data_IF_812992021466
#
_entry.id   IF_812992021466
#
_cell.length_a   1.000
_cell.length_b   1.000
_cell.length_c   1.000
_cell.angle_alpha   90.00
_cell.angle_beta   90.00
_cell.angle_gamma   90.00
#
_symmetry.space_group_name_H-M   'P 1'
#
loop_
_entity.id
_entity.type
_entity.pdbx_description
1 polymer ?
#
# COMPACT_ATOMS: atom_id res chain seq x y z
N UNK A 1 23.91 28.70 -34.54
CA UNK A 1 24.47 27.75 -33.10
C UNK A 1 24.06 28.59 -31.59
N UNK A 2 22.59 29.67 -32.04
CA UNK A 2 22.81 29.97 -30.74
C UNK A 2 22.54 29.11 -29.31
N UNK A 3 24.15 29.53 -28.46
CA UNK A 3 24.10 28.37 -27.41
C UNK A 3 23.39 29.07 -26.39
N UNK A 4 22.26 27.99 -26.24
CA UNK A 4 21.31 28.04 -24.91
C UNK A 4 22.27 27.67 -23.20
N UNK A 5 21.86 29.02 -22.82
CA UNK A 5 22.73 28.94 -21.28
C UNK A 5 21.95 27.29 -20.83
N UNK A 6 23.12 27.30 -20.13
CA UNK A 6 23.06 26.06 -19.47
C UNK A 6 21.44 25.76 -18.64
N UNK A 7 21.33 27.08 -17.65
CA UNK A 7 20.01 26.93 -17.43
C UNK A 7 18.76 26.83 -17.85
N UNK A 8 18.46 27.23 -19.20
CA UNK A 8 17.70 27.01 -20.51
C UNK A 8 17.59 26.18 -20.47
N UNK A 9 18.53 25.04 -20.75
CA UNK A 9 18.39 23.77 -21.14
C UNK A 9 17.66 22.68 -19.91
N UNK A 10 18.22 23.51 -18.90
CA UNK A 10 17.33 22.32 -17.71
C UNK A 10 16.61 22.43 -17.66
N UNK A 11 15.99 24.00 -17.77
CA UNK A 11 14.31 24.35 -17.89
C UNK A 11 13.97 23.74 -18.82
N UNK A 12 14.26 23.80 -19.53
CA UNK A 12 13.35 23.05 -20.94
C UNK A 12 13.31 21.39 -20.71
N UNK A 13 14.39 20.99 -20.08
CA UNK A 13 14.26 19.24 -20.00
C UNK A 13 12.71 19.13 -18.56
N UNK A 14 13.38 20.04 -17.80
CA UNK A 14 12.85 19.89 -16.33
C UNK A 14 11.26 19.85 -17.20
N UNK A 15 10.89 21.32 -18.25
CA UNK A 15 9.75 21.42 -17.87
C UNK A 15 8.91 20.02 -19.17
N UNK A 16 9.60 19.85 -19.85
CA UNK A 16 8.99 18.61 -20.70
C UNK A 16 8.71 17.42 -20.15
N UNK A 17 9.36 16.92 -18.99
CA UNK A 17 9.60 15.42 -18.09
C UNK A 17 8.18 16.08 -17.29
N UNK A 18 8.62 17.59 -16.34
CA UNK A 18 7.23 17.07 -15.86
C UNK A 18 5.81 16.89 -16.60
N UNK A 19 5.73 17.56 -17.42
CA UNK A 19 4.71 17.86 -18.66
C UNK A 19 4.46 16.61 -19.21
N UNK A 20 5.42 15.38 -19.33
CA UNK A 20 4.92 14.40 -20.04
C UNK A 20 4.66 13.07 -19.00
N UNK A 21 5.50 13.50 -17.60
CA UNK A 21 4.92 12.53 -15.84
C UNK A 21 3.49 13.00 -15.85
N UNK A 22 2.64 14.41 -16.37
CA UNK A 22 1.20 14.82 -15.91
C UNK A 22 0.89 14.68 -17.07
N UNK A 23 0.93 14.31 -18.35
CA UNK A 23 -0.07 13.93 -19.17
C UNK A 23 -0.20 12.51 -19.51
N UNK A 24 0.61 11.52 -19.10
CA UNK A 24 1.04 9.90 -19.62
C UNK A 24 0.68 9.47 -17.86
N UNK A 25 1.10 9.61 -16.81
CA UNK A 25 1.16 9.04 -15.76
C UNK A 25 0.11 9.65 -14.94
N UNK A 26 -0.31 11.13 -15.16
CA UNK A 26 -1.22 11.50 -14.19
C UNK A 26 -2.79 11.18 -13.72
N UNK A 27 -3.06 9.75 -15.24
CA UNK A 27 -3.51 9.42 -14.93
C UNK A 27 -3.95 8.03 -13.76
N UNK A 28 -2.97 7.24 -14.19
CA UNK A 28 -3.23 6.53 -13.29
C UNK A 28 -1.98 7.09 -11.60
N UNK A 29 -2.13 8.32 -11.57
CA UNK A 29 -1.90 8.62 -9.78
C UNK A 29 -3.20 9.38 -9.63
N UNK A 30 -4.04 10.06 -10.67
CA UNK A 30 -5.14 10.04 -10.14
C UNK A 30 -6.40 9.19 -9.64
N UNK A 31 -6.09 7.94 -10.65
CA UNK A 31 -7.07 6.64 -10.32
C UNK A 31 -6.84 5.94 -8.88
N UNK A 32 -5.20 5.92 -8.62
CA UNK A 32 -4.59 5.80 -7.31
C UNK A 32 -5.00 6.32 -6.20
N UNK A 33 -4.92 8.32 -6.41
CA UNK A 33 -5.61 9.47 -5.27
C UNK A 33 -6.81 8.60 -5.27
N UNK A 34 -7.93 8.55 -5.95
CA UNK A 34 -9.14 8.26 -5.79
C UNK A 34 -9.46 7.12 -4.99
N UNK A 35 -9.25 6.00 -5.64
CA UNK A 35 -9.47 4.90 -5.00
C UNK A 35 -8.47 4.47 -3.64
N UNK A 36 -7.61 5.49 -3.56
CA UNK A 36 -6.66 5.52 -2.45
C UNK A 36 -7.65 6.46 -1.19
N UNK A 37 -8.35 7.44 -1.94
CA UNK A 37 -9.21 8.16 -0.80
C UNK A 37 -10.06 7.10 -0.38
N UNK A 38 -10.95 6.97 -1.49
CA UNK A 38 -12.24 5.89 -0.81
C UNK A 38 -11.53 4.64 0.02
N UNK A 39 -10.51 4.14 0.02
CA UNK A 39 -10.16 2.71 0.75
C UNK A 39 -9.84 3.58 2.30
N UNK A 40 -9.20 4.37 2.70
CA UNK A 40 -9.14 5.66 3.83
C UNK A 40 -10.14 5.67 4.74
N UNK A 41 -11.83 6.15 3.38
CA UNK A 41 -12.77 6.22 4.47
C UNK A 41 -13.75 4.82 4.36
N UNK A 42 -12.70 3.79 4.25
CA UNK A 42 -13.90 2.67 4.05
C UNK A 42 -14.17 2.26 6.40
N UNK A 43 -13.11 2.40 7.17
CA UNK A 43 -13.73 1.66 7.94
C UNK A 43 -15.15 2.44 8.78
N UNK A 44 -15.67 3.88 8.51
CA UNK A 44 -16.64 4.29 8.18
C UNK A 44 -18.29 3.28 7.70
N UNK A 45 -17.24 3.59 6.35
CA UNK A 45 -18.39 3.12 5.31
C UNK A 45 -18.91 1.33 5.71
N UNK A 46 -17.99 0.69 6.33
CA UNK A 46 -18.16 -1.07 6.67
C UNK A 46 -18.38 -0.50 8.05
N UNK A 47 -18.14 0.14 9.13
CA UNK A 47 -19.07 0.02 10.29
C UNK A 47 -20.72 0.29 10.52
N UNK A 48 -20.77 1.19 9.25
CA UNK A 48 -22.26 1.48 8.63
C UNK A 48 -23.22 0.52 7.76
N UNK A 49 -22.06 -0.06 6.56
CA UNK A 49 -22.84 -1.45 6.09
C UNK A 49 -22.79 -2.44 7.47
N UNK A 50 -21.98 -2.85 7.13
CA UNK A 50 -22.16 -4.25 8.20
C UNK A 50 -21.58 -4.26 9.86
N UNK A 51 -22.63 -3.19 10.24
CA UNK A 51 -23.00 -3.18 11.70
C UNK A 51 -23.65 -3.87 12.14
N UNK A 52 -24.66 -4.76 11.57
CA UNK A 52 -25.41 -5.58 12.27
C UNK A 52 -24.04 -6.95 12.68
N UNK A 53 -23.30 -7.07 11.50
CA UNK A 53 -22.12 -7.88 12.00
C UNK A 53 -21.02 -8.03 12.75
N UNK A 54 -20.67 -6.49 12.91
CA UNK A 54 -19.70 -5.76 13.92
C UNK A 54 -20.20 -5.90 15.01
N UNK A 55 -21.57 -5.61 15.69
CA UNK A 55 -22.02 -5.16 16.65
C UNK A 55 -23.06 -6.18 17.31
N UNK A 56 -22.39 -6.36 18.75
CA UNK A 56 -23.67 -7.36 19.51
C UNK A 56 -24.22 -6.73 20.89
N UNK A 57 -24.29 -7.31 21.98
CA UNK A 57 -24.85 -7.08 22.49
C UNK A 57 -24.12 -6.41 24.22
N UNK A 58 -24.03 -5.18 24.13
CA UNK A 58 -23.39 -4.31 25.04
C UNK A 58 -23.35 -4.54 26.49
N UNK A 59 -24.50 -5.48 26.96
CA UNK A 59 -24.30 -5.85 28.04
C UNK A 59 -24.88 -7.36 28.24
N UNK A 60 -23.89 -7.48 29.63
CA UNK A 60 -24.01 -8.94 29.88
C UNK A 60 -22.52 -9.72 30.27
N UNK A 61 -22.50 -11.35 30.45
CA UNK A 61 -20.94 -11.71 31.04
C UNK A 61 -21.06 -12.37 29.06
N UNK A 62 -19.59 -12.25 28.41
CA UNK A 62 -19.14 -12.78 27.57
C UNK A 62 -19.10 -14.63 27.88
N UNK A 63 -19.54 -15.23 27.53
CA UNK A 63 -19.53 -16.65 27.13
C UNK A 63 -17.56 -16.88 26.53
N UNK A 64 -17.13 -18.21 27.30
CA UNK A 64 -15.55 -18.64 26.24
C UNK A 64 -15.73 -18.76 25.25
N UNK A 65 -14.25 -18.91 24.39
CA UNK A 65 -13.96 -18.53 23.19
C UNK A 65 -14.49 -19.89 22.45
N UNK A 66 -14.28 -20.93 23.74
CA UNK A 66 -14.54 -22.20 23.18
C UNK A 66 -16.25 -22.47 22.11
N UNK A 67 -17.27 -21.77 23.51
CA UNK A 67 -18.46 -21.59 23.24
C UNK A 67 -18.62 -20.71 21.94
N UNK A 68 -18.47 -19.94 21.58
CA UNK A 68 -18.23 -19.21 20.49
C UNK A 68 -17.65 -19.72 19.02
N UNK A 69 -16.67 -20.32 19.25
CA UNK A 69 -16.25 -21.37 18.03
C UNK A 69 -16.88 -22.43 17.86
N UNK A 70 -17.78 -23.15 18.64
CA UNK A 70 -18.84 -24.10 18.77
C UNK A 70 -19.90 -23.49 18.34
N UNK A 71 -20.22 -22.26 18.25
CA UNK A 71 -21.51 -21.95 17.21
C UNK A 71 -21.21 -21.45 15.84
N UNK A 72 -20.05 -21.10 16.06
CA UNK A 72 -19.44 -21.02 14.39
C UNK A 72 -19.11 -21.97 13.12
N UNK A 73 -18.72 -23.21 14.48
CA UNK A 73 -18.04 -24.87 13.59
C UNK A 73 -20.18 -25.30 13.28
N UNK A 74 -20.95 -24.87 14.13
CA UNK A 74 -21.95 -25.44 13.64
C UNK A 74 -22.93 -24.85 12.58
N UNK A 75 -22.66 -23.39 12.30
CA UNK A 75 -22.61 -22.66 11.48
C UNK A 75 -22.24 -22.79 10.21
N UNK A 76 -21.21 -23.37 9.91
CA UNK A 76 -20.14 -23.85 9.15
C UNK A 76 -20.16 -26.06 9.09
N UNK A 77 -21.11 -26.22 9.16
CA UNK A 77 -21.58 -27.67 9.20
C UNK A 77 -20.24 -28.63 9.95
N UNK A 78 -19.23 -28.29 10.76
CA UNK A 78 -18.30 -28.45 10.85
C UNK A 78 -16.98 -29.19 9.69
N UNK A 79 -17.47 -28.44 8.82
CA UNK A 79 -16.56 -28.79 7.61
C UNK A 79 -15.65 -27.85 7.06
N UNK A 80 -15.63 -26.77 7.17
CA UNK A 80 -14.29 -25.90 7.74
C UNK A 80 -13.32 -25.95 8.86
N UNK A 81 -12.07 -26.14 8.08
CA UNK A 81 -11.00 -25.94 9.36
C UNK A 81 -10.65 -24.54 9.74
N UNK A 82 -10.37 -24.68 10.85
CA UNK A 82 -10.52 -23.20 11.85
C UNK A 82 -8.75 -22.84 11.51
N UNK A 83 -8.70 -21.51 11.14
CA UNK A 83 -7.46 -20.92 10.79
C UNK A 83 -6.85 -19.62 11.78
N UNK A 84 -8.18 -18.91 12.27
CA UNK A 84 -7.82 -18.37 13.20
C UNK A 84 -8.60 -17.70 13.97
N UNK A 85 -9.29 -17.41 15.08
CA UNK A 85 -9.69 -16.75 16.24
C UNK A 85 -9.40 -15.08 16.57
N UNK A 86 -10.21 -14.43 16.15
CA UNK A 86 -10.16 -13.33 16.88
C UNK A 86 -11.10 -12.35 17.97
N UNK A 87 -11.00 -12.66 19.17
CA UNK A 87 -12.20 -12.38 20.38
C UNK A 87 -12.28 -10.78 20.18
N UNK A 88 -13.53 -10.56 20.40
CA UNK A 88 -14.25 -9.24 20.78
C UNK A 88 -13.49 -8.61 21.25
N UNK A 89 -12.71 -7.34 20.41
CA UNK A 89 -11.67 -6.44 21.45
C UNK A 89 -13.03 -5.60 22.73
N UNK A 90 -13.76 -5.59 22.77
CA UNK A 90 -15.02 -4.68 23.42
C UNK A 90 -16.23 -5.20 23.28
N UNK A 91 -16.58 -5.09 24.59
CA UNK A 91 -17.84 -5.17 24.63
C UNK A 91 -19.15 -4.62 23.95
N UNK A 92 -20.36 -5.15 23.53
CA UNK A 92 -20.95 -4.91 22.22
C UNK A 92 -20.13 -4.99 20.87
N UNK A 93 -19.17 -5.67 20.56
CA UNK A 93 -18.16 -5.97 19.28
C UNK A 93 -18.29 -7.59 19.27
N UNK A 94 -18.25 -7.88 18.49
CA UNK A 94 -18.42 -9.60 17.89
C UNK A 94 -17.06 -9.96 17.72
N UNK A 95 -16.84 -11.09 18.43
CA UNK A 95 -15.60 -12.11 17.72
C UNK A 95 -15.54 -12.24 16.02
N UNK A 96 -14.81 -12.60 15.62
CA UNK A 96 -14.68 -13.12 14.84
C UNK A 96 -13.90 -14.67 14.49
N UNK A 97 -14.42 -16.05 14.09
CA UNK A 97 -13.79 -17.05 13.89
C UNK A 97 -13.55 -17.10 12.07
N UNK A 98 -12.53 -17.37 12.26
CA UNK A 98 -12.09 -17.58 10.81
C UNK A 98 -11.54 -18.95 9.70
N UNK A 99 -12.13 -19.36 9.34
CA UNK A 99 -12.27 -20.57 8.86
C UNK A 99 -11.80 -20.59 6.66
N UNK A 100 -10.99 -21.88 6.69
CA UNK A 100 -10.08 -21.89 5.24
C UNK A 100 -11.26 -22.73 5.01
N UNK A 101 -12.15 -21.94 3.80
CA UNK A 101 -12.91 -22.51 2.61
C UNK A 101 -12.49 -22.53 1.63
N UNK A 102 -12.47 -23.88 0.53
CA UNK A 102 -11.82 -24.20 -0.32
C UNK A 102 -11.70 -23.81 -1.59
N UNK A 103 -13.62 -22.88 -1.50
CA UNK A 103 -14.12 -21.86 -2.75
C UNK A 103 -13.37 -20.63 -2.44
N UNK A 104 -12.99 -19.74 -1.83
CA UNK A 104 -11.71 -18.73 -1.44
C UNK A 104 -10.76 -18.48 -1.82
N UNK A 105 -10.09 -17.77 -2.45
CA UNK A 105 -8.96 -17.65 -2.84
C UNK A 105 -7.52 -17.32 -2.30
N UNK A 106 -6.80 -17.14 -2.95
CA UNK A 106 -5.53 -17.27 -1.90
C UNK A 106 -5.47 -15.99 -0.60
N UNK A 107 -4.96 -16.26 0.83
CA UNK A 107 -5.44 -15.35 1.77
C UNK A 107 -6.50 -14.70 1.76
N UNK A 108 -7.98 -15.45 1.49
CA UNK A 108 -9.27 -15.29 1.92
C UNK A 108 -9.40 -16.30 2.64
N UNK A 109 -10.56 -15.89 3.72
CA UNK A 109 -10.98 -16.67 4.41
C UNK A 109 -12.62 -16.29 5.23
N UNK A 110 -13.24 -17.66 5.04
CA UNK A 110 -14.61 -17.26 5.52
C UNK A 110 -14.48 -16.70 7.13
N UNK A 111 -15.20 -15.67 7.43
CA UNK A 111 -15.37 -15.04 9.14
C UNK A 111 -17.01 -15.39 9.26
N UNK A 112 -17.12 -16.15 10.46
CA UNK A 112 -18.31 -16.25 10.92
C UNK A 112 -18.29 -14.77 12.31
N UNK A 113 -18.98 -14.04 12.76
CA UNK A 113 -18.98 -12.84 13.66
C UNK A 113 -20.14 -13.68 14.95
N UNK A 114 -19.58 -13.23 15.88
CA UNK A 114 -20.39 -14.01 17.00
C UNK A 114 -20.32 -13.39 17.90
N UNK A 115 -21.75 -12.98 18.38
CA UNK A 115 -22.15 -12.12 19.84
C UNK A 115 -21.29 -13.14 20.83
N UNK A 116 -20.44 -12.37 21.30
CA UNK A 116 -19.59 -13.09 22.37
C UNK A 116 -21.00 -13.79 23.76
N UNK A 117 -21.97 -12.79 23.84
CA UNK A 117 -22.67 -12.63 25.16
C UNK A 117 -24.43 -13.19 24.77
N UNK A 118 -24.34 -13.34 23.68
CA UNK A 118 -25.96 -13.52 22.99
C UNK A 118 -25.77 -15.55 22.26
N UNK A 119 -24.40 -15.42 22.03
CA UNK A 119 -23.96 -17.05 21.63
C UNK A 119 -24.88 -17.07 20.37
N UNK A 120 -24.80 -15.32 19.57
CA UNK A 120 -25.71 -15.99 18.20
C UNK A 120 -24.65 -15.22 16.94
N UNK A 121 -24.31 -15.93 15.70
CA UNK A 121 -24.38 -15.67 14.48
C UNK A 121 -24.79 -14.25 14.24
N UNK A 122 -23.56 -13.24 13.84
CA UNK A 122 -23.61 -12.18 13.70
C UNK A 122 -23.77 -11.78 11.92
N UNK A 123 -23.04 -11.86 11.12
CA UNK A 123 -22.74 -12.21 10.40
C UNK A 123 -22.03 -13.50 9.79
N UNK A 124 -21.80 -13.58 8.30
CA UNK A 124 -21.00 -14.91 7.94
C UNK A 124 -20.92 -14.02 6.40
N UNK A 125 -18.94 -13.84 6.12
CA UNK A 125 -18.73 -12.77 5.07
C UNK A 125 -17.54 -13.37 4.71
N UNK A 126 -16.63 -13.37 3.81
CA UNK A 126 -15.05 -13.19 2.75
C UNK A 126 -14.07 -12.16 4.06
N UNK A 127 -13.35 -12.81 4.16
CA UNK A 127 -12.26 -11.48 4.76
C UNK A 127 -11.32 -11.75 4.55
N UNK A 128 -10.43 -11.03 3.86
CA UNK A 128 -8.98 -10.77 3.53
C UNK A 128 -8.05 -10.61 4.32
N UNK A 129 -6.76 -11.22 3.99
CA UNK A 129 -5.33 -11.22 4.71
C UNK A 129 -5.02 -10.90 6.34
N UNK A 130 -4.33 -10.83 6.82
CA UNK A 130 -3.66 -10.84 8.05
C UNK A 130 -4.40 -9.31 8.88
N UNK A 131 -5.05 -8.41 7.59
CA UNK A 131 -6.45 -7.02 8.69
C UNK A 131 -7.33 -8.13 8.48
N UNK A 132 -8.06 -8.80 8.12
CA UNK A 132 -9.53 -9.42 8.08
C UNK A 132 -10.07 -7.95 7.60
N UNK A 133 -9.81 -7.64 6.60
CA UNK A 133 -10.68 -6.48 5.77
C UNK A 133 -11.83 -7.14 5.26
N UNK A 134 -13.19 -6.18 5.34
CA UNK A 134 -14.36 -6.40 4.85
C UNK A 134 -14.52 -7.04 3.05
N UNK A 135 -15.55 -7.23 3.29
CA UNK A 135 -15.58 -7.28 1.20
C UNK A 135 -15.90 -6.12 0.76
N UNK A 136 -16.03 -4.95 1.38
CA UNK A 136 -15.89 -3.74 0.79
C UNK A 136 -14.46 -3.10 0.34
N UNK A 137 -13.84 -2.90 1.61
CA UNK A 137 -12.68 -2.74 1.61
C UNK A 137 -11.78 -3.52 0.99
N UNK A 138 -11.66 -4.67 0.46
CA UNK A 138 -11.32 -5.65 -0.26
C UNK A 138 -11.26 -5.34 -1.61
N UNK A 139 -12.53 -5.28 -1.85
CA UNK A 139 -13.04 -4.90 -3.30
C UNK A 139 -12.23 -3.54 -3.76
N UNK A 140 -12.52 -2.37 -2.86
CA UNK A 140 -11.39 -0.94 -3.08
C UNK A 140 -9.87 -1.25 -2.85
N UNK A 141 -9.24 -2.04 -2.21
CA UNK A 141 -7.80 -2.32 -2.16
C UNK A 141 -7.83 -3.45 -3.35
N UNK A 142 -8.33 -4.34 -3.90
CA UNK A 142 -7.95 -4.41 -5.27
C UNK A 142 -7.83 -3.51 -6.65
N UNK A 143 -9.09 -2.24 -6.23
CA UNK A 143 -9.44 -1.54 -7.24
C UNK A 143 -8.08 -0.73 -6.91
N UNK A 144 -7.47 -0.44 -5.74
CA UNK A 144 -6.31 0.60 -5.67
C UNK A 144 -4.93 0.17 -6.13
N UNK A 145 -4.92 -1.18 -5.79
CA UNK A 145 -3.46 -1.85 -5.84
C UNK A 145 -3.63 -2.94 -7.23
N UNK A 146 -4.53 -2.91 -7.96
CA UNK A 146 -4.64 -3.21 -9.51
C UNK A 146 -5.67 -3.16 -10.47
N UNK A 147 -6.31 -2.21 -10.06
CA UNK A 147 -7.63 -1.76 -11.00
C UNK A 147 -8.37 -3.27 -11.51
N UNK A 148 -8.26 -4.06 -10.17
CA UNK A 148 -9.03 -5.42 -10.54
C UNK A 148 -8.59 -6.28 -11.36
N UNK A 149 -7.42 -6.21 -12.23
CA UNK A 149 -6.79 -6.42 -13.31
C UNK A 149 -5.94 -7.64 -12.71
N UNK A 150 -5.36 -8.05 -11.20
CA UNK A 150 -4.60 -9.15 -10.67
C UNK A 150 -3.64 -8.38 -10.73
N UNK A 151 -2.60 -9.49 -11.30
CA UNK A 151 -0.89 -8.75 -11.15
C UNK A 151 -0.87 -7.82 -12.54
N UNK A 152 -1.36 -8.04 -13.73
CA UNK A 152 -1.17 -7.26 -14.68
C UNK A 152 -1.42 -6.13 -13.94
N UNK A 153 -2.27 -5.62 -13.30
CA UNK A 153 -2.81 -4.28 -12.63
C UNK A 153 -1.35 -3.81 -11.82
N UNK A 154 -0.54 -4.57 -10.98
CA UNK A 154 -0.21 -4.14 -10.25
C UNK A 154 0.85 -3.08 -10.72
N UNK A 155 1.17 -3.44 -12.12
CA UNK A 155 2.22 -2.58 -12.79
C UNK A 155 1.56 -1.14 -13.26
N UNK A 156 0.32 -0.66 -12.90
CA UNK A 156 -0.30 0.53 -13.29
C UNK A 156 0.07 1.33 -11.65
N UNK A 157 -0.07 0.81 -10.42
CA UNK A 157 0.19 1.51 -9.27
C UNK A 157 1.82 1.74 -9.05
N UNK A 158 2.65 0.90 -9.56
CA UNK A 158 3.88 0.44 -9.00
C UNK A 158 4.60 2.25 -10.19
N UNK A 159 3.59 1.96 -11.46
CA UNK A 159 3.85 3.08 -12.33
C UNK A 159 3.85 4.49 -11.61
N UNK A 160 2.36 4.77 -11.30
CA UNK A 160 2.42 5.68 -10.25
C UNK A 160 2.67 6.16 -9.24
N UNK A 161 3.28 5.37 -8.42
CA UNK A 161 4.24 5.23 -7.12
C UNK A 161 5.67 5.51 -7.36
N UNK A 162 5.81 5.17 -8.66
CA UNK A 162 7.62 5.14 -8.86
C UNK A 162 7.37 6.84 -9.87
N UNK A 163 6.62 7.10 -10.63
CA UNK A 163 6.62 8.63 -11.18
C UNK A 163 6.62 9.85 -10.41
N UNK A 164 5.50 9.47 -9.11
CA UNK A 164 5.09 10.82 -8.45
C UNK A 164 6.24 11.93 -7.66
N UNK A 165 6.40 10.93 -7.23
CA UNK A 165 8.22 11.42 -6.55
C UNK A 165 8.84 12.64 -7.43
N UNK A 166 9.37 12.13 -9.21
CA UNK A 166 9.73 12.85 -9.66
C UNK A 166 9.13 13.48 -10.20
N UNK A 167 7.50 13.82 -10.32
CA UNK A 167 7.05 14.65 -10.97
C UNK A 167 6.68 16.03 -10.08
N UNK A 168 6.81 15.78 -8.10
CA UNK A 168 6.31 16.42 -7.67
C UNK A 168 7.99 17.25 -7.50
N UNK A 169 9.30 16.74 -7.15
CA UNK A 169 10.70 17.05 -7.23
C UNK A 169 10.65 18.16 -8.25
N UNK A 170 10.26 17.34 -9.75
CA UNK A 170 10.44 18.66 -10.71
C UNK A 170 9.58 19.41 -11.20
N UNK A 171 8.04 19.48 -10.29
CA UNK A 171 7.31 20.37 -10.29
C UNK A 171 8.24 21.86 -9.32
N UNK A 172 8.64 21.12 -8.12
CA UNK A 172 9.16 22.34 -7.40
C UNK A 172 10.64 23.18 -7.82
N UNK A 173 10.99 22.48 -8.15
CA UNK A 173 12.73 22.62 -9.18
C UNK A 173 12.12 23.67 -10.36
N UNK A 174 10.94 23.55 -11.29
CA UNK A 174 10.57 24.16 -12.24
C UNK A 174 10.06 25.69 -11.49
N UNK A 175 9.14 25.27 -10.59
CA UNK A 175 8.55 26.29 -9.76
C UNK A 175 10.19 27.33 -9.06
N UNK A 176 11.18 26.91 -8.81
CA UNK A 176 12.28 27.69 -8.28
C UNK A 176 13.08 27.89 -9.38
N UNK A 177 13.50 27.70 -10.50
CA UNK A 177 13.84 28.25 -11.67
C UNK A 177 12.97 29.21 -12.20
N UNK A 178 11.90 29.24 -12.44
CA UNK A 178 10.58 29.75 -12.98
C UNK A 178 9.67 31.06 -12.20
N UNK A 179 10.28 31.30 -10.74
CA UNK A 179 9.39 32.44 -10.21
C UNK A 179 9.37 33.51 -10.63
N UNK A 180 7.75 34.19 -11.02
CA UNK A 180 7.68 35.31 -11.61
C UNK A 180 8.12 36.15 -10.61
N UNK A 181 8.90 37.27 -11.06
CA UNK A 181 9.05 38.31 -10.34
C UNK A 181 7.94 39.85 -10.30
N UNK A 182 6.76 39.40 -10.86
CA UNK A 182 5.65 39.90 -10.55
C UNK A 182 4.22 39.43 -10.30
N UNK A 183 3.78 39.76 -9.60
CA UNK A 183 2.30 38.67 -9.86
C UNK A 183 1.39 39.72 -10.85
N UNK A 184 0.97 37.94 -11.86
CA UNK A 184 0.20 38.85 -12.89
C UNK A 184 -1.56 37.65 -12.80
N UNK A 185 -2.61 38.63 -12.42
CA UNK A 185 -3.98 38.34 -12.25
C UNK A 185 -4.47 37.77 -13.36
N UNK A 186 -4.90 36.61 -13.88
CA UNK A 186 -5.20 36.06 -15.13
C UNK A 186 -5.73 34.99 -14.84
N UNK A 187 -6.39 34.34 -15.83
CA UNK A 187 -7.20 32.74 -15.55
C UNK A 187 -5.70 31.86 -15.59
N UNK A 188 -5.15 31.61 -16.71
CA UNK A 188 -3.98 30.91 -16.69
C UNK A 188 -3.00 30.76 -15.05
N UNK A 189 -2.33 32.12 -14.53
CA UNK A 189 -1.76 32.35 -13.84
C UNK A 189 -2.49 31.94 -12.45
N UNK A 190 -3.80 31.72 -12.26
CA UNK A 190 -4.11 31.83 -11.15
C UNK A 190 -4.35 30.33 -11.13
N UNK A 191 -4.83 29.52 -12.40
CA UNK A 191 -4.59 28.07 -12.30
C UNK A 191 -3.04 27.29 -12.13
N UNK A 192 -1.90 28.35 -12.52
CA UNK A 192 -0.47 27.87 -12.11
C UNK A 192 -0.08 28.15 -10.75
N UNK A 193 -0.74 29.33 -10.19
CA UNK A 193 -0.73 29.41 -8.71
C UNK A 193 -1.61 28.53 -7.93
N UNK A 194 -2.53 27.91 -8.11
CA UNK A 194 -3.17 26.74 -7.31
C UNK A 194 -2.42 25.04 -7.65
N UNK A 195 -1.84 25.16 -8.62
CA UNK A 195 -1.14 24.10 -8.78
C UNK A 195 0.42 23.79 -8.20
N UNK A 196 0.99 25.34 -8.07
CA UNK A 196 2.19 25.29 -7.42
C UNK A 196 1.62 25.22 -5.76
N UNK A 197 0.64 26.11 -5.38
CA UNK A 197 0.41 25.95 -3.87
C UNK A 197 0.11 24.81 -3.85
N UNK A 198 -0.72 23.88 -4.22
CA UNK A 198 -1.08 22.43 -3.99
C UNK A 198 0.27 21.78 -3.97
N UNK A 199 0.83 21.62 -5.52
CA UNK A 199 2.23 20.90 -5.08
C UNK A 199 3.52 20.94 -4.06
N UNK A 200 3.25 22.03 -3.76
CA UNK A 200 4.01 22.64 -2.33
C UNK A 200 3.41 21.79 -1.25
N UNK A 201 2.31 22.09 -0.96
CA UNK A 201 1.85 21.54 0.20
C UNK A 201 1.64 20.06 0.37
N UNK A 202 1.45 19.39 -0.88
CA UNK A 202 1.51 17.63 -0.82
C UNK A 202 2.65 17.27 -1.15
N UNK A 203 3.97 18.06 -1.25
CA UNK A 203 5.27 17.57 -1.37
C UNK A 203 5.79 16.21 -0.49
N UNK A 204 5.53 16.23 0.92
CA UNK A 204 6.18 15.31 1.80
C UNK A 204 5.19 14.58 1.54
N UNK A 205 4.05 14.27 1.21
CA UNK A 205 3.00 13.08 1.06
C UNK A 205 3.21 12.46 0.18
N UNK A 206 3.66 13.08 -1.23
CA UNK A 206 4.08 12.70 -2.20
C UNK A 206 4.75 11.54 -2.24
N UNK A 207 6.46 12.38 -1.75
CA UNK A 207 7.31 11.66 -1.55
C UNK A 207 7.35 10.34 -0.71
N UNK A 208 6.23 10.50 0.63
CA UNK A 208 5.84 9.42 1.36
C UNK A 208 5.22 8.45 1.23
N UNK A 209 3.97 8.67 0.65
CA UNK A 209 3.32 7.77 -0.76
C UNK A 209 3.66 7.11 -1.32
N UNK A 210 5.10 7.85 -2.14
CA UNK A 210 5.73 7.33 -3.53
C UNK A 210 6.66 6.01 -2.93
N UNK A 211 7.20 6.64 -1.40
CA UNK A 211 8.29 5.39 -1.12
C UNK A 211 7.35 4.64 -0.63
N UNK A 212 5.99 4.42 0.34
CA UNK A 212 4.93 3.54 0.89
C UNK A 212 4.65 2.48 -0.71
N UNK A 213 4.25 2.73 -1.49
CA UNK A 213 3.60 2.34 -2.50
C UNK A 213 4.67 1.53 -3.51
N UNK A 214 5.87 2.21 -3.29
CA UNK A 214 6.99 0.67 -4.06
C UNK A 214 7.50 -0.34 -3.35
N UNK A 215 7.73 0.20 -1.77
CA UNK A 215 7.47 -0.77 -0.73
C UNK A 215 6.70 -2.72 -1.11
N UNK A 216 5.78 -2.22 -1.47
CA UNK A 216 4.58 -3.21 -2.29
C UNK A 216 4.32 -3.65 -3.59
N UNK A 217 5.45 -2.66 -4.45
CA UNK A 217 5.17 -2.83 -5.93
C UNK A 217 5.69 -4.09 -6.38
N UNK A 218 5.56 -4.90 -7.51
CA UNK A 218 6.03 -6.03 -7.81
C UNK A 218 7.86 -6.31 -8.04
N UNK A 219 7.88 -5.12 -8.92
CA UNK A 219 9.65 -5.14 -9.28
C UNK A 219 10.31 -4.36 -7.94
N UNK A 220 10.12 -3.09 -7.94
CA UNK A 220 10.72 -2.24 -7.03
C UNK A 220 10.60 -2.78 -5.70
N UNK A 221 9.74 -3.48 -5.39
CA UNK A 221 9.21 -3.86 -4.12
C UNK A 221 10.12 -5.20 -3.92
N UNK A 222 10.11 -6.18 -4.40
CA UNK A 222 10.88 -6.53 -4.57
C UNK A 222 12.44 -6.69 -4.40
N UNK A 223 13.15 -5.49 -5.00
CA UNK A 223 14.51 -5.12 -4.58
C UNK A 223 14.78 -4.30 -3.68
N UNK A 224 13.53 -3.65 -2.99
CA UNK A 224 13.18 -3.20 -1.35
C UNK A 224 13.24 -4.22 -0.14
N UNK A 225 12.90 -5.84 -1.00
CA UNK A 225 12.57 -6.28 0.14
C UNK A 225 14.14 -7.34 0.16
N UNK A 226 15.16 -7.39 -0.87
CA UNK A 226 15.92 -8.06 -1.50
C UNK A 226 17.03 -7.34 -0.33
N UNK A 227 17.15 -5.93 -0.55
CA UNK A 227 17.94 -5.00 0.60
C UNK A 227 17.30 -4.90 1.88
N UNK A 228 16.10 -5.32 2.32
CA UNK A 228 15.68 -5.08 3.38
C UNK A 228 16.25 -6.44 4.21
N UNK A 229 16.08 -7.26 3.39
CA UNK A 229 16.91 -8.87 3.94
C UNK A 229 18.32 -8.76 4.10
N UNK A 230 19.06 -8.08 3.36
CA UNK A 230 20.41 -8.03 3.08
C UNK A 230 21.03 -7.08 4.26
N UNK A 231 20.18 -6.27 4.76
CA UNK A 231 20.93 -5.70 5.93
C UNK A 231 20.08 -5.68 7.51
N UNK A 232 19.36 -6.95 7.58
CA UNK A 232 18.87 -7.24 8.74
C UNK A 232 17.55 -6.27 9.18
N UNK A 233 16.58 -5.62 8.38
CA UNK A 233 15.62 -4.89 8.14
C UNK A 233 13.94 -5.18 8.23
N UNK A 234 14.34 -6.68 8.49
CA UNK A 234 13.04 -7.69 8.28
C UNK A 234 12.32 -7.76 9.79
N UNK A 235 10.89 -7.58 9.97
CA UNK A 235 10.31 -7.67 10.86
C UNK A 235 10.59 -8.95 11.67
N UNK A 236 10.60 -8.96 13.39
CA UNK A 236 10.99 -10.35 13.61
C UNK A 236 9.52 -11.01 14.02
N UNK A 237 9.40 -12.15 14.46
CA UNK A 237 8.15 -13.20 13.94
C UNK A 237 8.51 -14.36 14.92
N UNK A 238 7.34 -14.62 15.85
CA UNK A 238 7.72 -16.04 16.64
C UNK A 238 8.18 -16.98 16.57
N UNK A 239 8.86 -17.72 16.71
CA UNK A 239 9.78 -19.43 16.44
C UNK A 239 8.67 -20.08 17.03
N UNK A 240 7.86 -20.95 15.98
CA UNK A 240 6.96 -21.83 16.63
C UNK A 240 7.07 -23.42 16.28
N UNK A 241 8.57 -23.72 15.99
CA UNK A 241 8.90 -25.37 16.28
C UNK A 241 9.40 -25.22 17.70
N UNK A 242 8.20 -26.70 17.90
CA UNK A 242 8.76 -26.85 19.69
C UNK A 242 10.00 -28.32 19.54
N UNK A 243 10.75 -28.66 18.28
CA UNK A 243 11.37 -29.54 18.40
C UNK A 243 12.90 -28.84 17.37
N UNK A 244 13.88 -28.87 17.68
CA UNK A 244 14.93 -28.50 16.85
C UNK A 244 15.43 -27.13 16.91
N UNK A 245 16.88 -26.71 16.60
CA UNK A 245 17.00 -25.41 16.68
C UNK A 245 17.10 -24.56 15.27
N UNK A 246 15.93 -24.03 14.77
CA UNK A 246 16.20 -22.99 13.30
C UNK A 246 16.41 -21.71 13.87
N UNK A 247 17.10 -20.92 13.24
CA UNK A 247 17.36 -19.70 13.79
C UNK A 247 15.67 -19.00 13.05
N UNK A 248 15.56 -17.44 13.68
CA UNK A 248 14.15 -17.11 13.96
C UNK A 248 13.52 -16.92 11.85
N UNK A 249 12.64 -17.18 11.45
CA UNK A 249 12.20 -16.95 10.35
C UNK A 249 11.79 -15.24 10.36
N UNK A 250 12.46 -15.09 9.19
CA UNK A 250 12.31 -13.51 9.10
C UNK A 250 11.57 -13.57 7.35
N UNK A 251 10.24 -12.61 8.01
CA UNK A 251 9.63 -12.59 6.38
C UNK A 251 9.31 -11.24 5.97
N UNK A 252 9.83 -11.01 5.03
CA UNK A 252 9.72 -9.37 4.47
C UNK A 252 8.15 -8.69 4.42
N UNK A 253 7.04 -9.18 4.39
CA UNK A 253 6.03 -9.32 4.16
C UNK A 253 4.87 -9.87 5.03
N UNK A 254 5.52 -10.04 6.79
CA UNK A 254 5.33 -11.53 7.73
C UNK A 254 3.74 -10.69 8.30
N UNK A 255 3.50 -9.29 7.89
CA UNK A 255 2.25 -8.38 8.67
C UNK A 255 0.82 -8.55 6.96
N UNK A 256 1.28 -9.64 5.87
CA UNK A 256 0.01 -9.59 4.64
C UNK A 256 0.23 -10.91 4.16
N UNK A 257 0.81 -12.01 4.54
CA UNK A 257 0.84 -13.34 4.14
C UNK A 257 -0.28 -14.10 5.33
N UNK A 258 -1.45 -14.92 5.29
CA UNK A 258 -1.98 -15.70 5.70
C UNK A 258 -0.84 -16.99 4.89
N UNK A 259 -0.28 -17.55 5.44
CA UNK A 259 0.35 -18.57 5.88
C UNK A 259 -0.60 -20.19 4.56
N UNK A 260 -1.06 -19.90 3.65
CA UNK A 260 -1.72 -20.83 2.88
C UNK A 260 -0.64 -21.72 2.23
N UNK A 261 -0.02 -22.67 3.08
CA UNK A 261 0.21 -24.03 2.25
C UNK A 261 1.00 -24.10 3.65
N UNK A 262 -0.53 -25.49 4.24
CA UNK A 262 -0.23 -26.38 4.47
C UNK A 262 -1.01 -27.52 4.83
N UNK A 263 -0.97 -28.59 3.38
CA UNK A 263 -1.77 -29.61 3.22
C UNK A 263 -1.38 -30.70 4.18
N UNK A 264 -1.68 -30.25 5.63
CA UNK A 264 -1.11 -31.02 6.18
C UNK A 264 -2.09 -32.14 6.40
N UNK A 265 -1.63 -33.74 6.39
CA UNK A 265 -2.09 -35.00 6.28
C UNK A 265 -2.75 -35.40 7.72
N UNK A 266 -2.11 -34.74 8.45
CA UNK A 266 -2.66 -34.67 10.06
C UNK A 266 -3.09 -33.56 11.07
N UNK A 267 -4.11 -33.00 11.45
CA UNK A 267 -4.62 -32.10 12.25
C UNK A 267 -4.42 -33.01 13.62
N UNK A 268 -3.84 -31.67 14.68
CA UNK A 268 -3.75 -32.03 16.25
C UNK A 268 -5.68 -32.22 16.05
N UNK A 269 -5.74 -32.74 17.18
CA UNK A 269 -6.66 -33.12 17.51
C UNK A 269 -7.27 -31.67 18.27
N UNK A 270 -8.07 -30.45 18.10
CA UNK A 270 -8.18 -29.14 18.81
C UNK A 270 -9.06 -29.40 19.46
N UNK A 271 -9.00 -29.27 20.68
CA UNK A 271 -9.50 -28.95 21.47
C UNK A 271 -9.96 -27.51 21.57
N UNK A 272 -11.42 -26.95 21.87
CA UNK A 272 -11.65 -25.68 21.22
C UNK A 272 -11.20 -25.15 23.16
N UNK A 273 -11.27 -25.19 24.15
CA UNK A 273 -10.91 -24.93 25.32
C UNK A 273 -9.34 -24.48 25.25
N UNK A 274 -8.44 -25.13 24.56
CA UNK A 274 -7.15 -24.86 24.27
C UNK A 274 -7.45 -23.33 23.60
N UNK A 275 -7.82 -22.41 22.87
CA UNK A 275 -8.49 -20.98 22.84
C UNK A 275 -8.43 -20.33 23.52
N UNK A 276 -9.28 -20.89 24.76
CA UNK A 276 -9.29 -19.86 26.09
C UNK A 276 -7.84 -20.05 26.70
N UNK A 277 -7.11 -21.19 26.62
CA UNK A 277 -6.17 -20.88 27.59
C UNK A 277 -4.89 -20.45 26.90
N UNK A 278 -4.94 -20.14 25.94
CA UNK A 278 -3.82 -19.67 25.19
C UNK A 278 -4.23 -18.32 25.02
N UNK A 279 -5.96 -17.82 25.08
CA UNK A 279 -6.00 -16.25 25.42
C UNK A 279 -5.40 -15.66 26.88
N UNK A 280 -5.99 -16.71 27.59
CA UNK A 280 -5.24 -16.37 29.11
C UNK A 280 -3.61 -15.99 29.24
N UNK A 281 -3.03 -17.56 28.78
CA UNK A 281 -1.51 -17.75 28.70
C UNK A 281 -0.56 -16.19 27.89
N UNK A 282 -1.50 -16.16 26.67
CA UNK A 282 -1.15 -14.38 25.92
C UNK A 282 -1.19 -13.39 27.14
N UNK A 283 -2.20 -13.41 27.37
CA UNK A 283 -2.09 -12.22 28.46
C UNK A 283 -1.68 -12.10 29.64
N UNK A 284 -1.30 -13.20 30.34
CA UNK A 284 -0.58 -13.45 31.59
C UNK A 284 1.04 -13.61 30.93
N UNK A 285 1.77 -13.18 29.78
CA UNK A 285 2.81 -13.14 28.90
C UNK A 285 3.02 -11.76 28.59
N UNK A 286 1.58 -10.59 28.50
CA UNK A 286 1.83 -9.45 28.62
C UNK A 286 1.12 -8.93 27.40
N UNK A 287 0.79 -9.53 26.53
CA UNK A 287 -0.23 -8.83 25.16
C UNK A 287 -1.48 -8.09 26.11
N UNK A 288 -1.69 -6.98 26.04
CA UNK A 288 -2.67 -6.16 26.35
C UNK A 288 -3.34 -5.63 25.25
N UNK A 289 -3.21 -5.17 23.85
CA UNK A 289 -3.83 -5.19 23.33
C UNK A 289 -5.58 -5.76 23.62
N UNK A 290 -6.27 -4.58 23.14
CA UNK A 290 -8.19 -5.21 22.93
C UNK A 290 -7.90 -6.02 21.81
N UNK A 291 -7.22 -5.74 20.38
CA UNK A 291 -7.57 -6.69 19.48
C UNK A 291 -6.34 -7.57 19.23
N UNK A 292 -6.55 -9.25 19.26
CA UNK A 292 -5.67 -9.76 19.18
C UNK A 292 -5.98 -10.80 18.06
N UNK A 293 -4.79 -11.79 17.86
CA UNK A 293 -5.39 -12.52 16.61
C UNK A 293 -4.63 -14.16 17.28
N UNK A 294 -5.58 -15.21 17.66
CA UNK A 294 -4.90 -16.23 17.99
C UNK A 294 -5.40 -17.68 16.93
N UNK A 295 -4.30 -18.12 16.47
CA UNK A 295 -3.80 -18.89 15.73
C UNK A 295 -3.63 -20.58 15.93
N UNK A 296 -4.76 -21.40 15.45
CA UNK A 296 -3.86 -22.84 16.23
C UNK A 296 -2.78 -23.62 15.78
N UNK A 297 -2.25 -24.19 16.38
CA UNK A 297 -1.00 -25.18 15.59
C UNK A 297 -0.99 -25.46 14.09
N UNK A 298 -0.05 -25.58 13.21
CA UNK A 298 -0.55 -25.83 11.67
C UNK A 298 -0.30 -27.36 11.82
N UNK A 299 0.58 -28.20 12.52
CA UNK A 299 0.85 -29.27 12.82
C UNK A 299 1.43 -29.66 14.37
N UNK A 300 1.34 -31.39 14.91
CA UNK A 300 1.92 -31.46 16.15
C UNK A 300 3.06 -31.32 16.46
N UNK A 301 4.12 -30.62 15.56
CA UNK A 301 5.37 -29.70 16.31
C UNK A 301 5.20 -28.53 15.90
N UNK A 302 4.19 -28.32 15.91
CA UNK A 302 4.18 -26.14 16.40
C UNK A 302 3.43 -25.69 16.94
N UNK A 303 3.61 -24.57 17.96
CA UNK A 303 2.40 -23.35 19.01
C UNK A 303 1.96 -22.88 18.41
N UNK A 304 0.49 -22.62 19.26
CA UNK A 304 0.33 -21.71 18.61
C UNK A 304 0.81 -20.31 19.02
N UNK A 305 0.12 -19.21 17.87
CA UNK A 305 0.60 -18.57 18.24
C UNK A 305 -0.55 -17.37 18.39
N UNK A 306 -0.25 -16.44 19.05
CA UNK A 306 -1.10 -15.52 19.78
C UNK A 306 -0.53 -13.87 19.44
N UNK A 307 -0.96 -12.49 18.46
CA UNK A 307 -0.37 -11.68 17.87
C UNK A 307 -1.40 -10.91 18.34
N UNK A 308 -0.82 -9.51 18.79
CA UNK A 308 -1.31 -8.37 18.94
C UNK A 308 -1.56 -7.62 17.62
N UNK A 309 -2.91 -7.11 17.19
CA UNK A 309 -2.72 -6.67 15.69
C UNK A 309 -3.86 -5.33 16.16
N UNK A 310 -3.42 -4.58 17.15
CA UNK A 310 -3.79 -3.13 17.24
C UNK A 310 -2.43 -2.40 16.22
N UNK A 311 -2.38 -1.97 15.33
CA UNK A 311 -1.60 -1.39 14.57
C UNK A 311 -1.72 0.52 15.02
N UNK A 312 -2.96 1.13 15.67
CA UNK A 312 -3.14 2.22 15.59
C UNK A 312 -1.84 2.70 16.48
N UNK A 313 -1.28 4.46 16.93
CA UNK A 313 -0.65 4.87 17.47
C UNK A 313 -1.46 4.64 19.16
N UNK A 314 -0.61 4.40 20.87
CA UNK A 314 0.28 3.36 20.23
C UNK A 314 0.41 1.96 19.46
N UNK A 315 1.54 1.74 19.01
CA UNK A 315 1.55 0.54 18.19
C UNK A 315 1.68 -0.86 19.09
N UNK A 316 1.24 -1.57 18.84
CA UNK A 316 0.37 -3.09 19.91
C UNK A 316 0.63 -4.02 18.96
N UNK A 317 1.47 -4.43 18.79
CA UNK A 317 1.97 -5.62 17.44
C UNK A 317 2.68 -6.76 18.34
N UNK A 318 3.28 -7.04 20.15
CA UNK A 318 3.91 -7.92 19.99
C UNK A 318 3.00 -9.27 20.08
N UNK A 319 3.78 -10.57 19.34
CA UNK A 319 3.51 -11.53 19.81
C UNK A 319 4.24 -12.37 20.45
N UNK A 320 3.36 -13.94 20.86
CA UNK A 320 3.79 -14.95 21.52
C UNK A 320 3.43 -15.74 21.09
N UNK A 321 4.48 -17.28 20.91
CA UNK A 321 4.43 -18.78 20.24
C UNK A 321 4.51 -19.20 21.72
N UNK A 322 2.98 -20.61 21.59
CA UNK A 322 2.48 -21.15 22.63
C UNK A 322 2.59 -22.53 22.69
N UNK A 323 3.39 -23.22 23.50
CA UNK A 323 3.43 -25.47 23.27
C UNK A 323 1.93 -25.49 23.68
N UNK A 324 1.40 -25.97 23.34
CA UNK A 324 -0.20 -26.84 23.15
C UNK A 324 -0.62 -28.00 24.07
N UNK A 325 0.80 -28.77 24.29
CA UNK A 325 0.72 -29.37 25.62
C UNK A 325 0.59 -28.94 26.62
N UNK A 326 1.77 -27.80 26.89
CA UNK A 326 1.93 -27.46 28.45
C UNK A 326 1.68 -25.95 28.78
N UNK A 327 0.54 -25.29 27.58
CA UNK A 327 -0.25 -23.70 27.47
C UNK A 327 1.91 -22.91 28.01
N UNK A 328 2.86 -23.16 27.94
CA UNK A 328 4.06 -22.51 28.36
C UNK A 328 4.33 -22.01 27.04
N UNK A 329 4.85 -20.10 27.03
CA UNK A 329 5.21 -19.41 26.37
C UNK A 329 6.62 -19.76 25.84
N UNK A 330 6.72 -20.57 24.51
CA UNK A 330 7.99 -20.95 24.12
C UNK A 330 8.81 -19.84 23.23
N UNK A 331 8.01 -18.86 22.77
CA UNK A 331 8.91 -17.63 22.22
C UNK A 331 7.77 -16.37 22.30
N UNK A 332 8.85 -15.20 22.13
CA UNK A 332 8.12 -13.92 21.84
C UNK A 332 8.90 -12.87 21.34
N UNK A 333 8.32 -11.85 20.72
CA UNK A 333 8.30 -10.76 20.27
C UNK A 333 7.78 -9.57 20.90
N UNK A 334 8.33 -8.61 21.23
CA UNK A 334 7.95 -7.47 21.21
C UNK A 334 8.75 -6.33 20.25
N UNK A 335 7.29 -5.34 19.71
CA UNK A 335 7.35 -3.94 19.04
C UNK A 335 8.54 -3.55 19.67
N UNK A 336 9.18 -2.98 21.30
CA UNK A 336 9.75 -2.27 21.21
C UNK A 336 11.69 -2.74 21.18
N UNK A 337 11.48 -4.15 20.90
CA UNK A 337 12.79 -4.98 20.48
C UNK A 337 12.89 -4.72 18.58
N UNK A 338 12.36 -4.28 18.16
CA UNK A 338 12.10 -4.25 16.27
C UNK A 338 13.48 -3.04 16.26
N UNK A 339 13.80 -3.74 14.90
CA UNK A 339 15.05 -2.54 14.55
C UNK A 339 14.43 -1.35 13.87
N UNK A 340 15.00 -0.78 14.13
CA UNK A 340 14.75 1.04 13.63
C UNK A 340 13.84 1.34 12.35
N UNK A 341 14.50 0.64 11.69
CA UNK A 341 13.80 0.11 10.02
C UNK A 341 12.77 -0.54 9.89
N UNK A 342 12.27 -1.10 10.35
CA UNK A 342 11.26 -2.17 11.07
C UNK A 342 10.22 -1.06 10.98
N UNK A 343 10.42 -0.44 12.31
CA UNK A 343 9.18 0.12 12.75
C UNK A 343 8.84 1.35 11.75
N UNK A 344 9.68 2.16 11.25
CA UNK A 344 9.71 3.00 10.47
C UNK A 344 9.00 2.67 9.34
N UNK A 345 9.31 1.43 8.43
CA UNK A 345 8.34 0.56 7.54
C UNK A 345 6.88 0.50 7.93
N UNK A 346 6.86 0.20 9.41
CA UNK A 346 5.48 -0.51 9.60
C UNK A 346 4.56 0.58 9.48
N UNK A 347 5.11 1.72 10.58
CA UNK A 347 4.44 3.33 10.85
C UNK A 347 4.20 3.45 9.64
N UNK A 348 5.04 3.77 8.23
CA UNK A 348 5.15 4.49 7.09
C UNK A 348 3.65 3.63 6.43
N UNK A 349 3.40 2.62 6.54
CA UNK A 349 2.52 1.72 6.05
C UNK A 349 1.04 1.71 6.26
N UNK A 350 1.53 1.88 7.99
CA UNK A 350 -0.48 2.02 8.71
C UNK A 350 -0.41 4.37 8.88
N UNK A 351 0.58 4.63 8.54
CA UNK A 351 0.22 5.81 8.35
C UNK A 351 -0.34 5.88 6.31
N UNK A 352 0.09 5.31 5.65
CA UNK A 352 -0.50 5.41 4.30
C UNK A 352 -1.70 4.70 4.23
N UNK A 353 -2.41 3.86 5.15
CA UNK A 353 -3.39 3.07 4.91
C UNK A 353 -4.51 3.65 5.95
N UNK A 354 -4.26 4.57 6.62
CA UNK A 354 -5.36 5.73 7.33
C UNK A 354 -5.55 5.09 8.72
N UNK A 355 -4.57 4.28 9.24
CA UNK A 355 -4.85 3.44 10.48
C UNK A 355 -3.94 4.18 11.77
N UNK A 356 -2.54 4.71 11.45
CA UNK A 356 -1.72 4.73 12.60
C UNK A 356 -2.04 6.13 13.46
N UNK A 357 -2.99 7.12 12.76
CA UNK A 357 -3.78 8.11 13.91
C UNK A 357 -5.06 8.18 14.42
N UNK A 358 -5.69 6.87 13.42
CA UNK A 358 -7.08 7.21 13.39
C UNK A 358 -7.71 7.91 12.84
N UNK A 359 -9.08 8.71 12.72
CA UNK A 359 -9.78 9.17 12.19
C UNK A 359 -8.94 10.78 11.75
N UNK A 360 -8.21 11.32 12.06
CA UNK A 360 -7.33 12.42 11.99
C UNK A 360 -6.30 11.84 10.97
N UNK A 361 -5.75 10.73 11.13
CA UNK A 361 -4.96 10.17 9.53
C UNK A 361 -5.65 9.82 8.90
N UNK A 362 -6.88 9.41 8.71
CA UNK A 362 -7.96 9.51 7.38
C UNK A 362 -8.65 11.09 6.78
N UNK A 363 -8.82 11.93 7.86
CA UNK A 363 -9.25 12.68 7.41
C UNK A 363 -8.20 13.59 6.94
N UNK A 364 -6.59 13.71 7.31
CA UNK A 364 -5.50 13.87 6.33
C UNK A 364 -5.31 13.17 5.10
N UNK A 365 -5.67 11.94 4.96
CA UNK A 365 -5.09 11.48 4.01
C UNK A 365 -6.39 11.51 2.82
N UNK A 366 -7.59 11.18 3.02
CA UNK A 366 -8.77 12.44 2.27
C UNK A 366 -8.46 14.09 1.68
N UNK A 367 -8.44 14.73 2.39
CA UNK A 367 -7.96 15.95 1.80
C UNK A 367 -6.65 15.73 1.59
N UNK A 368 -5.19 15.10 1.17
CA UNK A 368 -4.11 14.40 0.55
C UNK A 368 -4.78 14.30 -0.76
N UNK A 369 -5.78 13.31 -0.91
CA UNK A 369 -5.94 12.21 -2.40
C UNK A 369 -6.81 13.46 -2.92
N UNK A 370 -7.58 13.87 -2.26
CA UNK A 370 -8.82 15.12 -3.17
C UNK A 370 -8.11 16.44 -3.45
N UNK A 371 -7.33 16.77 -2.90
CA UNK A 371 -5.96 17.73 -3.45
C UNK A 371 -5.54 17.79 -4.25
N UNK A 372 -4.98 15.97 -4.02
CA UNK A 372 -3.92 15.68 -5.21
C UNK A 372 -4.64 15.32 -6.61
N UNK A 373 -5.87 15.06 -6.65
CA UNK A 373 -6.73 14.95 -7.80
C UNK A 373 -7.16 16.27 -8.23
N UNK A 374 -7.15 17.06 -7.62
CA UNK A 374 -7.24 18.64 -7.72
C UNK A 374 -6.19 18.87 -9.03
N UNK A 375 -5.21 18.88 -8.13
CA UNK A 375 -4.19 18.97 -8.38
C UNK A 375 -3.47 19.03 -10.23
N UNK A 376 -3.87 17.29 -10.39
CA UNK A 376 -3.78 16.61 -11.57
C UNK A 376 -4.49 17.48 -12.56
N UNK A 377 -6.31 17.46 -11.95
CA UNK A 377 -7.39 17.87 -12.87
C UNK A 377 -6.66 19.11 -13.71
N UNK A 378 -6.21 20.50 -12.37
CA UNK A 378 -5.56 21.54 -13.24
C UNK A 378 -4.55 21.39 -13.71
N UNK A 379 -3.71 20.40 -13.53
CA UNK A 379 -2.61 20.62 -14.53
C UNK A 379 -3.05 20.25 -16.01
N UNK A 380 -4.23 19.39 -16.24
CA UNK A 380 -4.96 18.96 -17.46
C UNK A 380 -5.14 20.27 -18.11
N UNK A 381 -6.34 21.25 -16.97
CA UNK A 381 -6.42 22.48 -17.49
C UNK A 381 -5.89 23.32 -18.32
N UNK A 382 -4.29 23.43 -17.50
CA UNK A 382 -3.29 24.31 -17.66
C UNK A 382 -2.92 23.71 -19.30
N UNK A 383 -2.67 22.30 -18.90
CA UNK A 383 -2.46 21.71 -20.75
C UNK A 383 -3.61 22.07 -21.77
N UNK A 384 -4.68 22.36 -21.18
CA UNK A 384 -5.60 22.70 -22.30
C UNK A 384 -5.76 23.80 -22.45
N UNK A 385 -5.64 24.84 -21.69
CA UNK A 385 -5.59 26.39 -22.12
C UNK A 385 -4.34 26.89 -23.14
N UNK A 386 -3.40 26.04 -22.76
CA UNK A 386 -1.79 26.43 -23.37
C UNK A 386 -1.77 25.59 -24.79
N UNK A 387 -2.56 24.51 -25.44
CA UNK A 387 -2.50 23.81 -26.33
C UNK A 387 -2.33 24.51 -27.38
N UNK A 388 -1.15 24.56 -28.62
CA UNK A 388 -1.44 25.37 -29.68
C UNK A 388 -2.64 25.25 -30.80
N UNK A 389 -3.10 26.31 -31.31
CA UNK A 389 -4.48 25.94 -31.72
C UNK A 389 -4.64 24.87 -33.18
N UNK A 390 -3.16 24.85 -33.61
CA UNK A 390 -2.77 23.81 -34.70
C UNK A 390 -1.68 22.98 -33.97
N UNK A 391 -1.57 21.47 -34.96
CA UNK A 391 -0.45 20.45 -34.04
C UNK A 391 0.44 20.95 -35.06
N UNK A 392 1.16 22.12 -34.98
CA UNK A 392 2.50 22.02 -35.86
C UNK A 392 3.90 21.05 -34.88
N UNK A 393 3.57 19.87 -34.71
CA UNK A 393 4.86 19.39 -33.90
C UNK A 393 5.90 20.17 -34.35
N UNK A 394 6.67 20.60 -33.80
CA UNK A 394 7.99 21.30 -33.58
C UNK A 394 9.00 20.26 -33.42
N UNK A 395 9.88 19.54 -33.89
CA UNK A 395 11.10 18.80 -33.41
C UNK A 395 12.16 19.28 -32.13
N UNK A 396 12.06 20.83 -31.95
CA UNK A 396 12.37 21.33 -31.29
C UNK A 396 11.84 21.35 -29.80
N UNK A 397 10.57 20.91 -29.46
CA UNK A 397 9.99 20.34 -28.84
C UNK A 397 9.89 19.09 -27.85
N UNK A 398 10.50 17.94 -28.34
CA UNK A 398 11.12 16.99 -27.83
C UNK A 398 12.35 16.70 -26.30
N UNK A 399 11.21 15.43 -25.57
CA UNK A 399 12.35 15.26 -24.65
C UNK A 399 13.90 15.29 -24.81
N UNK A 400 13.91 14.32 -26.08
CA UNK A 400 15.55 13.72 -26.28
C UNK A 400 15.82 14.90 -26.80
N UNK A 401 15.50 16.12 -27.60
CA UNK A 401 16.47 17.21 -28.10
C UNK A 401 16.47 18.37 -26.75
N UNK A 402 15.81 18.07 -25.77
CA UNK A 402 16.12 18.56 -24.91
C UNK A 402 17.19 18.40 -23.82
N UNK A 403 16.98 17.14 -23.54
CA UNK A 403 18.59 16.02 -23.08
C UNK A 403 19.95 16.17 -24.11
N UNK A 404 19.74 16.28 -25.20
CA UNK A 404 21.07 16.25 -26.47
C UNK A 404 21.05 17.93 -26.07
N UNK A 405 20.40 19.20 -25.51
CA UNK A 405 20.80 20.46 -25.19
C UNK A 405 21.33 21.03 -24.03
N UNK A 406 21.65 19.92 -23.24
CA UNK A 406 22.44 19.90 -21.77
C UNK A 406 24.05 19.79 -22.18
N UNK A 407 24.44 20.17 -21.32
CA UNK A 407 26.33 20.36 -21.87
C UNK A 407 27.02 18.65 -21.05
N UNK A 408 27.80 18.08 -22.28
CA UNK A 408 28.27 16.73 -22.13
C UNK A 408 28.12 15.90 -20.59
N UNK A 409 28.98 16.56 -19.44
CA UNK A 409 28.71 16.16 -18.01
C UNK A 409 27.56 16.14 -17.58
N UNK A 410 26.47 16.54 -17.79
CA UNK A 410 25.24 17.02 -17.43
C UNK A 410 24.32 16.06 -17.83
N UNK A 411 24.57 15.49 -19.38
CA UNK A 411 23.98 14.47 -19.89
C UNK A 411 24.52 13.06 -19.34
N UNK A 412 25.55 12.95 -19.45
CA UNK A 412 26.62 11.70 -18.73
C UNK A 412 25.49 11.26 -17.41
N UNK A 413 25.28 12.77 -16.58
CA UNK A 413 24.65 12.19 -14.70
C UNK A 413 23.56 12.50 -15.25
N UNK A 414 22.48 12.61 -16.49
CA UNK A 414 21.10 12.54 -16.22
C UNK A 414 20.68 11.29 -16.77
N UNK A 415 22.21 10.54 -17.70
CA UNK A 415 21.52 9.01 -18.30
C UNK A 415 22.09 7.81 -17.37
N UNK A 416 22.95 8.43 -16.82
CA UNK A 416 23.33 7.44 -15.04
C UNK A 416 22.65 7.29 -14.39
N UNK A 417 21.67 8.65 -14.00
CA UNK A 417 20.78 8.30 -12.70
C UNK A 417 20.06 7.39 -13.33
N UNK A 418 19.35 8.01 -15.00
CA UNK A 418 18.04 7.03 -15.28
C UNK A 418 18.29 5.69 -15.30
N UNK A 419 19.66 5.40 -15.75
CA UNK A 419 19.49 4.10 -15.65
C UNK A 419 20.12 3.23 -14.35
N UNK A 420 20.79 3.92 -13.26
CA UNK A 420 20.47 3.55 -12.33
C UNK A 420 19.22 3.64 -11.14
N UNK A 421 18.00 4.53 -11.49
CA UNK A 421 16.47 4.16 -11.21
C UNK A 421 15.82 3.38 -12.18
N UNK A 422 16.33 3.17 -13.23
CA UNK A 422 15.73 2.01 -14.18
C UNK A 422 16.25 0.75 -13.59
N UNK A 423 17.36 0.87 -13.40
CA UNK A 423 17.72 -0.91 -12.28
C UNK A 423 17.32 -1.08 -11.38
N UNK A 424 16.97 0.15 -10.36
CA UNK A 424 15.86 0.01 -8.96
C UNK A 424 14.59 -0.13 -8.85
N UNK A 425 13.64 0.22 -10.07
CA UNK A 425 12.56 0.55 -10.73
C UNK A 425 12.65 -0.33 -12.15
N UNK A 426 12.59 -1.17 -12.33
CA UNK A 426 12.17 -1.84 -13.79
C UNK A 426 11.53 -1.01 -14.38
N UNK A 427 10.29 -0.82 -13.75
CA UNK A 427 8.82 -0.47 -14.99
C UNK A 427 8.79 1.40 -15.07
N UNK A 428 9.62 1.88 -14.08
CA UNK A 428 9.87 3.06 -14.47
C UNK A 428 10.87 3.66 -15.89
N UNK A 429 11.64 2.84 -15.73
CA UNK A 429 12.72 1.94 -17.03
C UNK A 429 12.36 1.89 -17.87
N UNK A 430 11.35 1.01 -18.02
CA UNK A 430 10.86 0.65 -19.03
C UNK A 430 9.82 1.95 -19.68
N UNK A 431 9.35 2.38 -19.13
CA UNK A 431 8.10 3.72 -19.52
C UNK A 431 8.84 4.50 -19.87
N UNK A 432 9.80 5.31 -19.06
CA UNK A 432 10.74 5.93 -19.73
C UNK A 432 11.37 5.75 -21.28
N UNK A 433 11.71 4.47 -21.70
CA UNK A 433 12.49 3.69 -22.39
C UNK A 433 11.25 4.13 -23.93
N UNK A 434 10.00 3.39 -23.47
CA UNK A 434 8.46 3.71 -24.26
C UNK A 434 8.37 5.24 -24.53
N UNK A 435 8.51 6.20 -23.62
CA UNK A 435 8.54 7.47 -23.36
C UNK A 435 9.39 8.32 -24.47
N UNK A 436 10.64 7.85 -24.86
CA UNK A 436 11.71 7.99 -25.52
C UNK A 436 11.62 7.49 -26.74
N UNK A 437 11.36 5.96 -27.33
CA UNK A 437 11.18 5.63 -28.25
C UNK A 437 9.34 6.84 -29.04
N UNK A 438 8.51 6.65 -28.28
CA UNK A 438 7.26 7.77 -29.00
C UNK A 438 8.17 8.71 -29.67
N UNK A 439 8.42 9.48 -28.22
CA UNK A 439 9.03 11.12 -28.39
C UNK A 439 9.99 11.04 -29.91
N UNK A 440 11.04 9.89 -30.22
CA UNK A 440 11.67 9.33 -31.07
C UNK A 440 10.96 9.58 -32.56
N UNK A 441 9.94 8.62 -32.34
CA UNK A 441 9.13 8.76 -33.21
C UNK A 441 8.58 9.34 -34.47
N UNK A 442 8.18 10.23 -33.21
CA UNK A 442 7.02 11.46 -33.49
C UNK A 442 8.13 12.85 -34.01
N UNK A 443 9.26 13.08 -33.47
CA UNK A 443 10.20 13.49 -33.76
C UNK A 443 10.78 13.01 -35.75
N UNK A 444 11.03 11.55 -35.95
CA UNK A 444 11.20 11.22 -36.95
C UNK A 444 10.20 11.69 -38.46
N UNK A 445 8.91 11.73 -37.98
CA UNK A 445 7.73 11.52 -38.48
C UNK A 445 7.59 13.49 -38.57
N UNK A 446 7.54 14.64 -37.51
CA UNK A 446 7.59 15.22 -37.80
C UNK A 446 8.60 16.47 -39.01
N UNK A 447 10.15 15.25 -38.85
CA UNK A 447 11.23 16.20 -39.55
C UNK A 447 10.75 16.02 -41.17
N UNK A 448 10.23 14.45 -41.15
CA UNK A 448 9.83 13.86 -42.60
C UNK A 448 8.95 14.99 -43.05
N UNK A 449 7.62 15.46 -42.59
CA UNK A 449 6.90 15.91 -43.09
C UNK A 449 7.83 17.64 -43.63
N UNK A 450 8.55 18.17 -42.38
CA UNK A 450 9.36 19.66 -42.94
C UNK A 450 9.85 19.40 -44.32
N UNK A 451 10.40 18.25 -44.52
CA UNK A 451 11.48 18.32 -45.69
C UNK A 451 10.20 18.41 -46.77
N UNK A 452 9.12 17.51 -46.90
CA UNK A 452 8.50 17.48 -47.63
C UNK A 452 7.68 18.58 -48.39
N UNK A 453 7.63 19.83 -47.22
CA UNK A 453 7.10 20.86 -47.42
C UNK A 453 8.11 21.92 -47.52
N UNK A 454 9.20 21.46 -47.72
CA UNK A 454 10.38 22.34 -48.29
C UNK A 454 11.04 21.84 -49.91
N UNK A 455 10.43 20.69 -50.06
CA UNK A 455 10.86 20.50 -51.32
C UNK A 455 9.53 20.84 -52.54
N UNK A 456 8.52 20.92 -51.85
CA UNK A 456 7.50 21.87 -52.51
C UNK A 456 7.54 23.48 -53.00
#
# INVERSE_FOLDING_TARGET
>A
MTTCTSRAAWLNLLRRLHFYIGLFIGPFIFVAALTGTLYVATPQLENWLYHDALHGLAEGTPQPLSAQIAVAEEATQGNLRLLAVRPAPALGETTRIMFADPGLGESESRAIFVDPIALRVKGDMTVYGTSGILPLRQWIDYAHRSLLLGDSGRLYSELAASWMWVAALGGIALWAMTRPKRRLNNALQNHRRLHVTLGWGLLVGMLLFSATGLTWSQWAGGNVDKMRAAFGWLTPQVNTQLHGEMPMTHDPHAGHHMDAMAMAQHQPALQLAQFDQALAAARQAGLNASRLEIRPPVSDDRAWTVNEIDRRWPTQVDAVAIDGATMQVVDRTRFADFPLMAKLTRWGVDFHMGILFGLANQLLLVGFGCALCVTIGVGYRLWWIRRPPQAAWDPAHSLLQAWLSLARPARSLVLGLAFALGLAMPLMGASLLLFIAVDYLRWRAATAMRMMKSSD
#
